data_IF_230221697534
#
_entry.id   IF_230221697534
#
_cell.length_a   1.000
_cell.length_b   1.000
_cell.length_c   1.000
_cell.angle_alpha   90.00
_cell.angle_beta   90.00
_cell.angle_gamma   90.00
#
_symmetry.space_group_name_H-M   'P 1'
#
loop_
_entity.id
_entity.type
_entity.pdbx_description
1 polymer ?
#
# COMPACT_ATOMS: atom_id res chain seq x y z
N UNK A 1 -44.89 -93.60 -66.63
CA UNK A 1 -45.20 -93.81 -65.10
C UNK A 1 -43.21 -93.32 -64.88
N UNK A 2 -42.50 -94.43 -64.88
CA UNK A 2 -41.16 -93.76 -64.66
C UNK A 2 -40.52 -92.32 -64.78
N UNK A 3 -40.87 -92.22 -66.28
CA UNK A 3 -40.42 -90.51 -66.32
C UNK A 3 -41.40 -89.37 -65.60
N UNK A 4 -42.20 -89.60 -65.31
CA UNK A 4 -43.16 -88.87 -64.23
C UNK A 4 -42.25 -88.73 -62.28
N UNK A 5 -42.31 -89.74 -62.72
CA UNK A 5 -41.47 -89.92 -60.90
C UNK A 5 -40.48 -89.46 -60.84
N UNK A 6 -39.43 -89.58 -62.05
CA UNK A 6 -38.02 -88.79 -62.01
C UNK A 6 -38.17 -87.23 -62.34
N UNK A 7 -39.27 -86.51 -62.95
CA UNK A 7 -39.59 -85.27 -63.16
C UNK A 7 -40.01 -84.53 -61.50
N UNK A 8 -40.50 -85.12 -60.79
CA UNK A 8 -41.49 -85.06 -59.30
C UNK A 8 -40.36 -85.15 -58.38
N UNK A 9 -39.21 -85.89 -58.56
CA UNK A 9 -38.49 -86.06 -57.70
C UNK A 9 -37.66 -84.96 -57.87
N UNK A 10 -37.13 -84.65 -59.15
CA UNK A 10 -36.29 -83.62 -59.61
C UNK A 10 -36.72 -82.13 -59.10
N UNK A 11 -38.51 -81.97 -59.34
CA UNK A 11 -38.73 -80.60 -58.45
C UNK A 11 -38.89 -80.58 -57.28
N UNK A 12 -38.95 -81.35 -56.54
CA UNK A 12 -38.77 -81.79 -54.75
C UNK A 12 -37.26 -80.89 -54.53
N UNK A 13 -36.74 -81.84 -54.97
CA UNK A 13 -35.28 -81.57 -54.88
C UNK A 13 -34.86 -80.32 -54.99
N UNK A 14 -35.27 -79.55 -56.66
CA UNK A 14 -34.96 -78.41 -56.69
C UNK A 14 -36.05 -77.31 -55.53
N UNK A 15 -36.73 -77.54 -55.08
CA UNK A 15 -37.61 -76.94 -53.50
C UNK A 15 -36.99 -77.21 -52.59
N UNK A 16 -36.05 -78.21 -52.20
CA UNK A 16 -35.33 -78.34 -51.45
C UNK A 16 -33.96 -77.90 -51.10
N UNK A 17 -33.75 -77.07 -51.98
CA UNK A 17 -31.82 -76.48 -52.85
C UNK A 17 -32.67 -75.39 -52.54
N UNK A 18 -33.83 -74.53 -52.94
CA UNK A 18 -34.28 -73.27 -52.74
C UNK A 18 -34.78 -73.08 -51.22
N UNK A 19 -35.12 -73.95 -50.82
CA UNK A 19 -35.75 -73.77 -49.46
C UNK A 19 -34.28 -73.40 -48.33
N UNK A 20 -33.47 -74.53 -48.79
CA UNK A 20 -32.05 -74.70 -48.30
C UNK A 20 -31.05 -73.11 -48.34
N UNK A 21 -31.11 -72.96 -49.48
CA UNK A 21 -30.35 -71.65 -49.73
C UNK A 21 -30.83 -70.39 -48.79
N UNK A 22 -32.54 -70.94 -49.10
CA UNK A 22 -33.15 -69.25 -47.84
C UNK A 22 -32.79 -69.11 -46.72
N UNK A 23 -32.95 -70.82 -45.79
CA UNK A 23 -32.31 -70.43 -44.44
C UNK A 23 -30.81 -70.67 -44.32
N UNK A 24 -29.55 -70.98 -45.22
CA UNK A 24 -28.51 -70.30 -45.45
C UNK A 24 -28.44 -68.95 -45.09
N UNK A 25 -29.03 -67.72 -45.98
CA UNK A 25 -29.00 -66.76 -45.96
C UNK A 25 -29.99 -65.97 -44.31
N UNK A 26 -30.89 -66.54 -44.71
CA UNK A 26 -31.23 -66.07 -42.77
C UNK A 26 -30.38 -66.64 -41.68
N UNK A 27 -29.95 -67.68 -41.76
CA UNK A 27 -29.01 -67.91 -40.59
C UNK A 27 -27.69 -66.75 -40.48
N UNK A 28 -27.36 -66.42 -42.22
CA UNK A 28 -25.97 -65.39 -42.39
C UNK A 28 -26.41 -63.71 -42.28
N UNK A 29 -27.96 -63.74 -42.74
CA UNK A 29 -28.36 -62.36 -42.06
C UNK A 29 -28.47 -61.99 -40.44
N UNK A 30 -28.59 -63.18 -39.97
CA UNK A 30 -29.26 -63.19 -38.50
C UNK A 30 -27.65 -62.98 -37.64
N UNK A 31 -26.78 -64.07 -37.95
CA UNK A 31 -25.52 -63.59 -37.76
C UNK A 31 -24.76 -62.37 -37.90
N UNK A 32 -25.18 -61.95 -38.78
CA UNK A 32 -24.64 -60.10 -39.17
C UNK A 32 -25.10 -59.36 -38.61
N UNK A 33 -26.69 -59.26 -38.02
CA UNK A 33 -27.54 -58.53 -37.46
C UNK A 33 -26.18 -58.85 -35.94
N UNK A 34 -26.47 -59.92 -35.34
CA UNK A 34 -26.17 -60.58 -33.64
C UNK A 34 -24.53 -59.83 -33.98
N UNK A 35 -23.90 -59.99 -34.87
CA UNK A 35 -22.59 -58.84 -34.93
C UNK A 35 -22.46 -57.69 -34.79
N UNK A 36 -23.58 -57.15 -35.11
CA UNK A 36 -23.42 -55.57 -35.37
C UNK A 36 -23.66 -55.25 -34.44
N UNK A 37 -25.25 -55.66 -33.66
CA UNK A 37 -25.43 -55.50 -32.62
C UNK A 37 -24.84 -55.74 -30.77
N UNK A 38 -23.85 -56.64 -31.14
CA UNK A 38 -22.27 -56.94 -30.41
C UNK A 38 -21.66 -55.72 -30.11
N UNK A 39 -21.05 -55.44 -31.17
CA UNK A 39 -19.95 -54.20 -31.79
C UNK A 39 -21.08 -52.89 -31.16
N UNK A 40 -22.13 -52.80 -31.40
CA UNK A 40 -22.80 -51.32 -31.04
C UNK A 40 -22.88 -51.54 -29.72
N UNK A 41 -23.32 -51.90 -29.12
CA UNK A 41 -23.21 -52.57 -27.49
C UNK A 41 -21.87 -52.52 -26.86
N UNK A 42 -20.79 -53.06 -27.08
CA UNK A 42 -19.56 -52.60 -27.17
C UNK A 42 -19.30 -51.36 -26.72
N UNK A 43 -19.49 -50.71 -28.15
CA UNK A 43 -19.24 -49.08 -28.31
C UNK A 43 -19.98 -48.35 -27.23
N UNK A 44 -21.36 -48.67 -26.96
CA UNK A 44 -21.90 -47.94 -26.34
C UNK A 44 -21.78 -48.21 -24.89
N UNK A 45 -21.30 -49.26 -24.64
CA UNK A 45 -20.89 -49.51 -23.14
C UNK A 45 -19.38 -48.87 -22.87
N UNK A 46 -18.71 -48.57 -23.85
CA UNK A 46 -17.29 -48.01 -23.82
C UNK A 46 -17.42 -46.59 -23.64
N UNK A 47 -18.47 -45.75 -24.85
CA UNK A 47 -18.83 -44.50 -24.16
C UNK A 47 -19.91 -43.97 -23.02
N UNK A 48 -20.80 -44.95 -22.67
CA UNK A 48 -21.31 -44.90 -21.04
C UNK A 48 -20.41 -44.60 -19.93
N UNK A 49 -19.29 -45.81 -20.27
CA UNK A 49 -18.02 -45.94 -19.58
C UNK A 49 -17.09 -44.72 -19.20
N UNK A 50 -17.17 -43.95 -20.32
CA UNK A 50 -16.14 -42.50 -20.71
C UNK A 50 -17.31 -41.24 -19.74
N UNK A 51 -18.36 -41.70 -20.39
CA UNK A 51 -19.30 -40.29 -19.94
C UNK A 51 -19.40 -40.48 -18.25
N UNK A 52 -19.56 -41.31 -17.91
CA UNK A 52 -19.45 -41.56 -15.90
C UNK A 52 -18.21 -41.38 -15.14
N UNK A 53 -17.01 -41.40 -16.27
CA UNK A 53 -15.70 -40.84 -15.67
C UNK A 53 -15.82 -39.40 -15.71
N UNK A 54 -16.26 -38.68 -16.68
CA UNK A 54 -16.28 -37.05 -17.13
C UNK A 54 -17.22 -36.73 -16.10
N UNK A 55 -18.53 -37.33 -15.46
CA UNK A 55 -19.47 -37.24 -14.79
C UNK A 55 -18.68 -37.14 -13.57
N UNK A 56 -17.72 -37.93 -13.04
CA UNK A 56 -17.51 -37.91 -11.48
C UNK A 56 -16.19 -36.72 -11.44
N UNK A 57 -15.54 -36.84 -12.75
CA UNK A 57 -15.02 -35.70 -12.79
C UNK A 57 -15.51 -34.29 -12.71
N UNK A 58 -16.50 -34.26 -13.84
CA UNK A 58 -17.38 -32.75 -13.29
C UNK A 58 -17.92 -32.95 -11.59
N UNK A 59 -18.08 -33.58 -11.38
CA UNK A 59 -19.21 -33.54 -9.79
C UNK A 59 -17.63 -33.27 -8.51
N UNK A 60 -16.18 -34.12 -8.73
CA UNK A 60 -15.31 -33.31 -8.04
C UNK A 60 -15.13 -31.83 -7.94
N UNK A 61 -14.94 -31.58 -9.05
CA UNK A 61 -14.62 -30.24 -9.81
C UNK A 61 -15.69 -29.14 -9.01
N UNK A 62 -17.14 -29.46 -9.25
CA UNK A 62 -17.89 -28.63 -8.65
C UNK A 62 -17.93 -28.89 -7.05
N UNK A 63 -17.52 -30.11 -6.22
CA UNK A 63 -17.61 -29.78 -4.73
C UNK A 63 -16.05 -29.34 -4.32
N UNK A 64 -15.35 -28.91 -5.28
CA UNK A 64 -13.93 -28.13 -4.60
C UNK A 64 -14.57 -26.83 -5.75
N UNK A 65 -15.10 -26.53 -6.33
CA UNK A 65 -15.42 -25.00 -6.15
C UNK A 65 -16.55 -24.71 -5.08
N UNK A 66 -17.11 -25.52 -4.83
CA UNK A 66 -18.39 -25.28 -3.64
C UNK A 66 -17.52 -25.05 -2.29
N UNK A 67 -16.54 -26.07 -2.18
CA UNK A 67 -15.42 -25.79 -0.70
C UNK A 67 -14.98 -24.35 -0.40
N UNK A 68 -14.39 -23.91 -2.18
CA UNK A 68 -13.77 -22.52 -1.95
C UNK A 68 -14.61 -21.78 -1.86
N UNK A 69 -15.20 -21.72 -2.69
CA UNK A 69 -16.32 -20.39 -2.16
C UNK A 69 -16.50 -20.59 -0.88
N UNK A 70 -16.76 -21.35 -0.29
CA UNK A 70 -17.17 -21.31 1.18
C UNK A 70 -15.86 -20.54 2.09
N UNK A 71 -14.79 -20.84 1.80
CA UNK A 71 -13.54 -20.38 2.01
C UNK A 71 -13.68 -18.85 1.97
N UNK A 72 -13.58 -18.64 0.86
CA UNK A 72 -13.24 -17.18 0.31
C UNK A 72 -14.70 -16.15 1.10
N UNK A 73 -15.91 -17.35 1.49
CA UNK A 73 -16.80 -16.16 2.18
C UNK A 73 -16.56 -15.66 3.34
N UNK A 74 -16.04 -16.66 4.01
CA UNK A 74 -15.62 -17.00 5.57
C UNK A 74 -14.23 -15.56 5.59
N UNK A 75 -13.37 -15.75 4.58
CA UNK A 75 -11.98 -14.35 4.21
C UNK A 75 -12.60 -13.34 3.96
N UNK A 76 -13.49 -13.47 2.79
CA UNK A 76 -14.39 -12.11 2.85
C UNK A 76 -15.62 -11.32 4.37
N UNK A 77 -15.64 -12.36 4.85
CA UNK A 77 -16.69 -11.77 6.29
C UNK A 77 -15.29 -11.23 7.40
N UNK A 78 -14.06 -12.45 7.57
CA UNK A 78 -12.92 -12.16 8.51
C UNK A 78 -12.65 -10.10 7.86
N UNK A 79 -12.25 -10.09 6.44
CA UNK A 79 -11.85 -8.70 6.06
C UNK A 79 -12.99 -7.80 5.83
N UNK A 80 -13.94 -7.78 6.21
CA UNK A 80 -15.13 -6.47 6.19
C UNK A 80 -15.21 -6.74 7.82
N UNK A 81 -15.02 -7.29 8.63
CA UNK A 81 -14.68 -7.10 10.08
C UNK A 81 -13.60 -6.52 10.61
N UNK A 82 -12.53 -6.84 10.06
CA UNK A 82 -11.06 -6.17 10.29
C UNK A 82 -11.08 -4.85 9.72
N UNK A 83 -12.00 -4.31 8.27
CA UNK A 83 -12.09 -2.81 7.55
C UNK A 83 -12.66 -2.35 8.86
N UNK A 84 -13.77 -2.81 9.21
CA UNK A 84 -14.70 -1.90 10.23
C UNK A 84 -13.88 -1.31 11.78
N UNK A 85 -13.18 -2.62 12.33
CA UNK A 85 -12.70 -1.94 12.87
C UNK A 85 -11.40 -1.55 12.86
N UNK A 86 -10.43 -1.34 11.80
CA UNK A 86 -9.70 -0.12 11.64
C UNK A 86 -10.19 0.95 11.34
N UNK A 87 -11.75 1.17 10.58
CA UNK A 87 -12.10 2.29 10.48
C UNK A 87 -12.64 3.31 11.84
N UNK A 88 -12.74 2.49 12.57
CA UNK A 88 -12.98 3.09 14.20
C UNK A 88 -11.94 3.52 14.60
N UNK A 89 -10.75 2.31 14.59
CA UNK A 89 -9.63 3.19 15.11
C UNK A 89 -9.40 4.23 14.39
N UNK A 90 -9.20 4.41 13.41
CA UNK A 90 -8.87 5.71 12.95
C UNK A 90 -9.52 6.80 13.03
N UNK A 91 -10.53 6.64 13.39
CA UNK A 91 -11.42 7.82 13.62
C UNK A 91 -11.50 8.43 15.39
N UNK A 92 -10.90 6.65 15.80
CA UNK A 92 -10.74 7.22 17.78
C UNK A 92 -9.19 7.52 17.56
N UNK A 93 -8.39 7.56 17.02
CA UNK A 93 -6.76 8.56 16.83
C UNK A 93 -6.88 9.98 16.34
N UNK A 94 -7.82 9.88 15.00
CA UNK A 94 -8.22 10.95 14.45
C UNK A 94 -8.76 12.33 15.83
N UNK A 95 -9.19 11.60 16.91
CA UNK A 95 -10.44 12.48 17.58
C UNK A 95 -9.05 12.60 19.04
N UNK A 96 -8.47 12.18 18.88
CA UNK A 96 -7.09 11.87 20.32
C UNK A 96 -5.67 12.82 19.48
N UNK A 97 -5.68 12.86 18.43
CA UNK A 97 -4.80 14.08 17.48
C UNK A 97 -5.04 15.19 17.94
N UNK A 98 -6.39 15.80 17.62
CA UNK A 98 -7.47 16.68 17.82
C UNK A 98 -7.64 17.06 18.91
N UNK A 99 -7.79 16.66 19.92
CA UNK A 99 -7.70 16.79 21.30
C UNK A 99 -6.44 17.15 22.32
N UNK A 100 -5.29 16.42 21.26
CA UNK A 100 -3.95 16.94 21.80
C UNK A 100 -3.78 18.21 20.77
N UNK A 101 -4.12 18.64 19.65
CA UNK A 101 -3.96 19.44 19.12
C UNK A 101 -4.75 21.12 19.71
N UNK A 102 -5.98 20.63 20.21
CA UNK A 102 -6.36 21.92 21.45
C UNK A 102 -6.27 22.17 22.21
N UNK A 103 -5.49 21.05 22.90
CA UNK A 103 -4.76 21.41 24.14
C UNK A 103 -3.58 22.80 24.25
N UNK A 104 -2.64 21.87 23.22
CA UNK A 104 -1.39 22.10 22.25
C UNK A 104 -2.07 23.99 21.95
N UNK A 105 -2.88 24.38 21.49
CA UNK A 105 -3.23 25.75 20.89
C UNK A 105 -3.85 26.26 22.31
N UNK A 106 -4.84 25.83 23.20
CA UNK A 106 -5.02 26.68 24.64
C UNK A 106 -3.79 26.72 25.24
N UNK A 107 -2.69 25.92 25.26
CA UNK A 107 -1.07 26.01 25.86
C UNK A 107 -0.73 27.42 25.53
N UNK A 108 -0.24 27.26 24.09
CA UNK A 108 0.00 28.44 23.00
C UNK A 108 -0.70 29.93 23.69
N UNK A 109 -1.83 30.22 23.78
CA UNK A 109 -3.02 31.22 24.27
C UNK A 109 -2.36 31.48 25.67
N UNK A 110 -1.98 30.69 26.51
CA UNK A 110 -2.14 31.06 27.81
C UNK A 110 -0.43 30.84 28.66
N UNK A 111 0.50 30.45 27.98
CA UNK A 111 2.06 30.32 28.52
C UNK A 111 2.84 31.21 28.31
N UNK A 112 4.08 31.18 29.48
CA UNK A 112 4.58 32.17 28.97
C UNK A 112 5.66 32.25 28.26
N UNK A 113 5.79 33.15 26.83
CA UNK A 113 6.28 33.00 25.76
C UNK A 113 8.22 32.92 25.87
N UNK A 114 8.67 33.62 27.48
CA UNK A 114 9.92 33.49 27.91
C UNK A 114 10.38 32.00 27.71
N UNK A 115 9.43 30.53 27.95
CA UNK A 115 9.96 29.23 27.74
C UNK A 115 10.86 29.04 26.43
N UNK A 116 10.16 29.37 25.60
CA UNK A 116 10.25 29.55 23.89
C UNK A 116 11.22 30.29 23.38
N UNK A 117 11.36 31.73 24.50
CA UNK A 117 12.72 32.35 23.79
C UNK A 117 14.03 31.75 24.19
N UNK A 118 14.07 30.99 25.15
CA UNK A 118 15.67 30.76 25.62
C UNK A 118 16.68 29.79 24.56
N UNK A 119 15.98 29.22 23.79
CA UNK A 119 16.48 28.57 23.40
C UNK A 119 17.20 29.66 22.04
N UNK A 120 16.26 30.31 21.21
CA UNK A 120 16.43 31.65 20.36
C UNK A 120 17.41 32.46 21.15
N UNK A 121 17.30 32.78 22.11
CA UNK A 121 18.46 33.63 22.59
C UNK A 121 19.67 33.22 22.60
N UNK A 122 19.51 32.10 23.28
CA UNK A 122 21.11 31.40 23.61
C UNK A 122 21.58 31.02 21.88
N UNK A 123 20.94 30.66 20.69
CA UNK A 123 21.42 30.72 19.89
C UNK A 123 21.91 32.30 19.04
N UNK A 124 21.17 33.82 19.12
CA UNK A 124 21.41 34.63 18.95
C UNK A 124 22.71 35.40 19.40
N UNK A 125 23.12 34.65 20.98
CA UNK A 125 24.00 35.41 21.49
C UNK A 125 25.53 34.40 21.17
N UNK A 126 25.49 32.96 21.12
CA UNK A 126 25.90 32.50 20.77
C UNK A 126 27.27 33.09 18.75
N UNK A 127 25.97 33.41 18.23
CA UNK A 127 26.53 33.83 17.17
C UNK A 127 26.38 35.99 17.51
N UNK A 128 26.12 36.25 17.95
CA UNK A 128 26.92 37.69 18.26
C UNK A 128 27.87 37.89 19.26
N UNK A 129 28.45 36.65 20.20
CA UNK A 129 29.66 36.65 20.73
C UNK A 129 30.87 35.83 19.72
N UNK A 130 30.37 35.21 18.22
CA UNK A 130 31.35 34.65 17.76
C UNK A 130 31.34 33.15 18.18
N UNK A 131 30.54 32.68 19.37
CA UNK A 131 30.92 31.18 19.60
C UNK A 131 29.85 30.27 18.13
N UNK A 132 30.22 30.32 17.48
CA UNK A 132 29.71 29.61 16.01
C UNK A 132 29.41 28.25 16.72
N UNK A 133 30.38 27.42 17.43
CA UNK A 133 30.21 26.20 17.61
C UNK A 133 28.74 25.89 18.29
N UNK A 134 28.57 26.99 19.46
CA UNK A 134 27.16 26.72 19.79
C UNK A 134 25.96 27.30 19.45
N UNK A 135 26.15 27.65 18.36
CA UNK A 135 25.24 28.54 17.49
C UNK A 135 25.16 27.14 16.63
N UNK A 136 25.93 26.88 15.84
CA UNK A 136 25.59 25.71 14.78
C UNK A 136 25.23 24.46 15.56
N UNK A 137 25.39 23.99 16.80
CA UNK A 137 24.53 22.77 17.63
C UNK A 137 23.67 23.23 17.87
N UNK A 138 22.96 24.29 18.30
CA UNK A 138 21.97 24.75 18.26
C UNK A 138 20.76 25.00 17.30
N UNK A 139 21.44 24.89 15.86
CA UNK A 139 20.24 25.36 15.19
C UNK A 139 20.37 23.61 14.33
N UNK A 140 21.45 23.01 13.96
CA UNK A 140 21.79 21.71 13.59
C UNK A 140 21.62 20.23 13.66
N UNK A 141 22.48 20.53 15.61
CA UNK A 141 22.17 19.21 15.97
C UNK A 141 21.32 18.31 16.53
N UNK A 142 20.12 19.29 16.80
CA UNK A 142 19.02 18.43 16.82
C UNK A 142 17.61 18.49 15.51
N UNK A 143 17.88 19.20 14.77
CA UNK A 143 17.19 19.79 13.44
C UNK A 143 17.16 18.73 12.56
N UNK A 144 15.89 17.73 12.72
CA UNK A 144 15.89 16.13 11.60
C UNK A 144 16.11 16.68 10.27
N UNK A 145 17.60 16.32 10.36
CA UNK A 145 18.18 15.66 8.70
C UNK A 145 17.05 15.72 7.68
N UNK A 146 16.68 16.67 6.75
CA UNK A 146 15.88 17.33 5.59
C UNK A 146 16.63 18.32 4.45
N UNK A 147 17.64 18.64 5.03
CA UNK A 147 18.47 19.78 3.75
C UNK A 147 19.72 20.01 4.41
N UNK A 148 20.63 20.02 3.16
CA UNK A 148 21.71 19.88 3.53
C UNK A 148 22.70 21.00 4.32
N UNK A 149 22.95 20.05 5.19
CA UNK A 149 23.80 20.76 6.39
C UNK A 149 25.44 21.40 6.33
N UNK A 150 25.22 22.84 6.28
CA UNK A 150 26.42 23.32 6.04
C UNK A 150 27.16 22.69 7.03
N UNK A 151 28.80 22.45 6.51
CA UNK A 151 29.47 22.41 7.40
C UNK A 151 30.16 23.16 8.53
N UNK A 152 30.62 23.14 9.66
CA UNK A 152 30.73 24.17 11.24
C UNK A 152 31.77 24.76 10.22
N UNK A 153 32.59 24.48 9.50
CA UNK A 153 33.56 25.80 9.06
C UNK A 153 32.95 26.49 8.17
N UNK A 154 32.15 26.06 7.11
CA UNK A 154 31.11 26.63 6.16
C UNK A 154 30.32 27.65 6.90
N UNK A 155 29.86 27.23 8.10
CA UNK A 155 28.58 28.12 8.88
C UNK A 155 29.42 29.27 9.71
N UNK A 156 30.62 29.07 10.27
CA UNK A 156 31.45 30.10 10.63
C UNK A 156 31.77 31.09 10.19
N UNK A 157 32.58 30.60 8.93
CA UNK A 157 32.78 31.67 7.13
C UNK A 157 31.81 32.49 7.32
N UNK A 158 30.54 32.13 7.29
CA UNK A 158 29.53 33.10 6.67
C UNK A 158 29.29 34.19 7.54
N UNK A 159 29.12 33.70 8.82
CA UNK A 159 28.41 34.58 9.35
C UNK A 159 29.91 35.45 9.97
N UNK A 160 30.72 34.83 10.47
CA UNK A 160 31.98 35.96 10.61
C UNK A 160 32.57 36.74 9.67
N UNK A 161 32.35 36.76 8.30
CA UNK A 161 32.47 37.45 7.28
C UNK A 161 31.56 38.35 6.91
N UNK A 162 30.17 38.19 7.37
CA UNK A 162 29.14 39.04 7.00
C UNK A 162 28.49 39.45 8.02
N UNK A 163 28.05 38.58 9.12
CA UNK A 163 27.86 39.52 10.25
C UNK A 163 28.36 40.16 11.67
N UNK A 164 28.12 41.19 11.90
CA UNK A 164 29.25 41.58 13.01
C UNK A 164 28.71 42.00 14.22
N UNK A 165 27.44 42.48 14.39
CA UNK A 165 26.42 42.04 15.31
C UNK A 165 24.85 41.26 15.22
N UNK A 166 23.87 40.48 16.00
CA UNK A 166 23.15 39.55 16.11
C UNK A 166 22.51 40.04 17.20
N UNK A 167 21.56 41.08 17.41
CA UNK A 167 20.67 41.08 18.35
C UNK A 167 19.20 41.26 18.71
N UNK A 168 18.37 39.95 19.36
CA UNK A 168 17.00 39.73 19.70
C UNK A 168 16.32 41.05 20.06
N UNK A 169 15.40 41.84 18.92
CA UNK A 169 14.59 42.81 19.60
C UNK A 169 13.27 42.53 20.35
N UNK A 170 12.77 41.54 19.37
CA UNK A 170 11.45 41.03 19.45
C UNK A 170 11.38 39.40 19.25
N UNK A 171 10.33 39.00 20.07
CA UNK A 171 10.33 37.54 20.04
C UNK A 171 8.83 37.23 20.04
N UNK A 172 7.50 36.94 19.54
CA UNK A 172 6.30 36.75 19.41
C UNK A 172 6.25 35.20 18.77
N UNK A 173 5.37 34.53 19.69
CA UNK A 173 4.78 33.35 19.50
C UNK A 173 3.39 33.17 18.26
N UNK A 174 4.10 32.44 17.21
CA UNK A 174 3.01 32.60 15.72
C UNK A 174 1.88 31.85 16.32
N UNK A 175 0.50 32.53 16.91
CA UNK A 175 -0.45 32.04 17.35
C UNK A 175 -1.40 31.55 16.16
N UNK A 176 -1.45 31.75 14.85
CA UNK A 176 -1.79 31.53 13.50
C UNK A 176 -1.31 29.76 12.93
N UNK A 177 0.23 30.12 12.73
CA UNK A 177 1.09 29.41 12.24
C UNK A 177 0.92 27.54 13.35
N UNK A 178 0.42 26.49 12.82
CA UNK A 178 0.02 25.20 13.42
C UNK A 178 -1.03 24.74 13.91
N UNK A 179 -2.52 25.43 13.55
CA UNK A 179 -3.71 25.51 13.76
C UNK A 179 -4.09 23.59 13.32
N UNK A 180 -3.27 22.89 12.60
CA UNK A 180 -3.07 21.57 12.13
C UNK A 180 -2.46 20.99 12.65
N UNK A 181 -1.19 20.99 13.76
CA UNK A 181 -0.51 20.23 14.07
C UNK A 181 0.42 20.39 15.28
N UNK A 182 -0.14 21.36 15.72
CA UNK A 182 0.40 21.57 17.39
C UNK A 182 2.09 22.32 17.43
N UNK A 183 2.29 22.23 15.92
CA UNK A 183 3.90 23.12 16.39
C UNK A 183 4.03 24.13 16.79
N UNK A 184 4.90 24.79 17.40
CA UNK A 184 5.15 25.70 18.29
C UNK A 184 6.51 26.66 17.42
N UNK A 185 5.83 27.88 16.71
CA UNK A 185 6.75 28.72 15.78
C UNK A 185 6.82 30.53 16.35
N UNK A 186 7.74 30.40 16.46
CA UNK A 186 8.27 31.60 16.73
C UNK A 186 8.22 32.41 15.77
N UNK A 187 7.99 33.88 15.93
CA UNK A 187 8.33 35.01 14.88
C UNK A 187 9.28 36.10 15.66
N UNK A 188 10.38 36.11 15.00
CA UNK A 188 11.81 36.95 15.81
C UNK A 188 12.21 37.87 15.04
N UNK A 189 12.35 39.08 15.97
CA UNK A 189 13.11 40.15 15.13
C UNK A 189 14.11 40.39 15.43
N UNK A 190 15.15 40.52 14.60
CA UNK A 190 16.93 40.44 14.71
C UNK A 190 16.90 41.78 14.25
N UNK A 191 17.87 42.37 15.09
CA UNK A 191 18.93 43.38 14.34
C UNK A 191 20.27 43.07 14.25
N UNK A 192 20.64 43.50 12.89
CA UNK A 192 21.69 42.72 12.35
C UNK A 192 22.62 43.61 11.89
N UNK A 193 23.59 44.04 12.14
CA UNK A 193 24.79 44.80 11.79
C UNK A 193 25.62 43.71 10.95
N UNK A 194 25.75 44.29 9.30
CA UNK A 194 26.92 43.62 8.24
C UNK A 194 28.27 43.86 8.36
N UNK A 195 29.33 43.50 8.15
CA UNK A 195 30.67 43.49 7.85
C UNK A 195 30.67 44.90 6.70
N UNK A 196 31.84 45.20 7.10
CA UNK A 196 32.17 46.67 5.97
C UNK A 196 32.19 46.31 4.27
N UNK A 197 32.02 44.62 4.13
CA UNK A 197 32.27 44.13 3.26
C UNK A 197 31.70 42.86 3.11
N UNK A 198 30.54 42.59 3.31
CA UNK A 198 29.48 41.21 3.19
C UNK A 198 29.84 40.36 1.80
N UNK A 199 29.93 39.67 1.65
CA UNK A 199 29.78 38.58 0.80
C UNK A 199 28.93 38.86 -0.01
N UNK A 200 29.04 39.05 -1.80
CA UNK A 200 28.16 39.09 -2.29
C UNK A 200 27.01 37.75 -2.64
N UNK A 201 26.99 37.21 -2.23
CA UNK A 201 25.81 35.80 -2.51
C UNK A 201 25.45 35.69 -0.45
N UNK A 202 26.17 36.32 0.43
CA UNK A 202 24.94 36.34 1.06
C UNK A 202 23.61 37.01 1.71
N UNK A 203 22.97 35.84 1.57
CA UNK A 203 21.25 36.39 1.21
C UNK A 203 20.70 36.22 2.58
N UNK A 204 21.23 35.68 4.01
CA UNK A 204 20.87 35.34 4.96
C UNK A 204 20.24 36.41 5.94
N UNK A 205 20.66 37.65 5.89
CA UNK A 205 20.17 39.35 6.64
C UNK A 205 20.55 39.77 5.65
N UNK A 206 19.77 40.85 5.69
CA UNK A 206 19.89 42.78 5.40
C UNK A 206 20.20 43.08 6.44
N UNK A 207 20.32 44.88 6.30
CA UNK A 207 21.20 45.59 7.02
C UNK A 207 20.19 46.19 7.77
N UNK A 208 20.08 46.30 9.63
CA UNK A 208 19.01 46.63 10.16
C UNK A 208 17.98 45.41 10.80
N UNK A 209 16.53 45.80 10.39
CA UNK A 209 15.99 44.81 11.22
C UNK A 209 15.02 43.69 9.81
N UNK A 210 15.61 42.58 10.39
CA UNK A 210 15.18 41.40 9.69
C UNK A 210 13.86 40.63 10.45
N UNK A 211 12.83 39.74 10.32
CA UNK A 211 12.02 39.22 10.73
C UNK A 211 12.53 37.49 10.24
N UNK A 212 12.93 36.91 11.42
CA UNK A 212 12.61 35.28 11.24
C UNK A 212 11.20 34.27 11.39
N UNK A 213 11.45 33.34 11.14
CA UNK A 213 10.29 32.23 12.06
C UNK A 213 11.53 31.27 11.69
N UNK A 214 11.27 31.00 13.22
CA UNK A 214 11.61 29.77 14.21
C UNK A 214 10.89 28.84 14.61
N UNK A 215 10.99 27.78 13.90
CA UNK A 215 10.15 26.19 14.73
C UNK A 215 10.88 25.45 15.46
N UNK A 216 10.13 25.31 16.81
CA UNK A 216 10.81 24.93 17.96
C UNK A 216 9.56 23.48 18.41
N UNK A 217 10.80 22.36 18.71
CA UNK A 217 9.59 21.30 19.15
C UNK A 217 10.78 21.13 20.63
N UNK A 218 10.33 19.95 21.42
CA UNK A 218 10.61 19.36 22.83
C UNK A 218 11.00 18.23 23.22
N UNK A 219 12.24 18.34 23.64
CA UNK A 219 13.50 17.49 23.85
C UNK A 219 12.72 16.83 25.32
N UNK A 220 11.82 15.46 25.15
CA UNK A 220 11.47 15.12 26.75
C UNK A 220 12.48 14.54 27.66
N UNK A 221 13.77 14.34 26.75
CA UNK A 221 14.84 13.70 27.88
C UNK A 221 15.32 14.35 28.38
N UNK A 222 15.84 15.67 28.20
CA UNK A 222 16.27 16.92 28.33
C UNK A 222 15.74 18.20 29.27
N UNK A 223 14.49 17.73 28.95
CA UNK A 223 12.98 18.88 29.51
C UNK A 223 13.24 20.70 28.75
N UNK A 224 14.16 20.31 27.59
CA UNK A 224 14.20 21.69 27.33
C UNK A 224 13.29 21.32 25.48
N UNK A 225 13.27 22.82 25.22
CA UNK A 225 13.14 23.40 23.75
C UNK A 225 14.14 23.58 23.08
N UNK A 226 14.17 22.86 21.30
CA UNK A 226 15.12 23.47 20.68
C UNK A 226 14.60 23.37 19.38
N UNK A 227 16.18 23.98 18.44
CA UNK A 227 15.04 25.05 17.68
C UNK A 227 15.22 23.53 16.13
N UNK A 228 13.98 23.58 15.62
CA UNK A 228 14.02 22.47 14.87
C UNK A 228 14.46 23.03 13.11
N UNK A 229 14.02 24.64 12.97
CA UNK A 229 14.33 24.85 11.92
C UNK A 229 14.32 26.77 12.07
N UNK A 230 14.94 27.14 11.07
CA UNK A 230 15.06 28.97 11.15
C UNK A 230 14.91 28.88 9.46
N UNK A 231 13.78 29.87 9.58
CA UNK A 231 13.48 29.84 7.74
C UNK A 231 13.46 31.84 8.00
N UNK A 232 13.84 32.41 7.02
CA UNK A 232 13.45 33.32 6.61
C UNK A 232 12.69 34.19 5.82
#
# INVERSE_FOLDING_TARGET
MKKLVLIMVFVLMMALFIAFNYLLWDRESMRNDLKNLEYTNLSNSADISAQNRDIKRLENEANQYVADISKLEKEKEQLEKRNLELESDIALEAQRTRYKIDIINILKENVDIKLFEAPVKKWADAVDTGNYGEAYRLEYEKASLLNKQASLEEYTNVFKNNVKSLKIKEVLLDKDVGKADGEIALTVTLEVKLTEKPEQDFRRFTEGLNEIKVDLDYDVTLNEFFITNITE
#
